data_IF_908682163527
#
_entry.id   IF_908682163527
#
_cell.length_a   1.000
_cell.length_b   1.000
_cell.length_c   1.000
_cell.angle_alpha   90.00
_cell.angle_beta   90.00
_cell.angle_gamma   90.00
#
_symmetry.space_group_name_H-M   'P 1'
#
loop_
_entity.id
_entity.type
_entity.pdbx_description
1 polymer ?
#
# COMPACT_ATOMS: atom_id res chain seq x y z
N UNK A 1 -21.13 -25.89 4.73
CA UNK A 1 -20.07 -24.23 4.65
C UNK A 1 -20.15 -23.65 5.91
N UNK A 2 -19.27 -22.97 6.27
CA UNK A 2 -19.33 -22.15 7.88
C UNK A 2 -20.03 -21.03 6.89
N UNK A 3 -21.04 -20.76 8.43
CA UNK A 3 -22.16 -19.21 8.47
C UNK A 3 -20.80 -18.07 7.91
N UNK A 4 -21.35 -17.31 7.41
CA UNK A 4 -20.59 -16.11 7.52
C UNK A 4 -20.20 -15.45 8.76
N UNK A 5 -21.08 -15.68 9.98
CA UNK A 5 -20.40 -15.18 11.44
C UNK A 5 -19.59 -16.30 11.80
N UNK A 6 -19.34 -17.71 11.32
CA UNK A 6 -18.33 -18.55 11.75
C UNK A 6 -17.38 -18.12 10.92
N UNK A 7 -17.27 -17.92 9.90
CA UNK A 7 -16.00 -16.99 9.40
C UNK A 7 -15.44 -16.15 10.13
N UNK A 8 -16.26 -14.55 10.35
CA UNK A 8 -15.82 -13.39 11.22
C UNK A 8 -15.03 -14.05 12.34
N UNK A 9 -15.58 -15.11 12.97
CA UNK A 9 -15.32 -15.86 14.31
C UNK A 9 -13.69 -16.33 13.92
N UNK A 10 -13.46 -17.26 12.42
CA UNK A 10 -12.48 -17.70 12.25
C UNK A 10 -11.29 -16.97 11.91
N UNK A 11 -11.76 -15.39 11.53
CA UNK A 11 -10.25 -14.51 11.38
C UNK A 11 -10.14 -14.43 12.52
N UNK A 12 -10.15 -14.41 13.09
CA UNK A 12 -8.78 -13.93 14.95
C UNK A 12 -8.76 -15.64 15.55
N UNK A 13 -8.86 -16.52 14.96
CA UNK A 13 -9.11 -18.35 14.91
C UNK A 13 -7.43 -17.88 15.37
N UNK A 14 -6.24 -18.91 16.40
CA UNK A 14 -5.23 -18.82 16.48
C UNK A 14 -4.36 -19.50 15.28
N UNK A 15 -4.98 -20.55 15.07
CA UNK A 15 -4.59 -20.92 13.63
C UNK A 15 -4.42 -19.66 12.22
N UNK A 16 -3.13 -19.37 11.65
CA UNK A 16 -3.07 -19.04 10.46
C UNK A 16 -4.28 -19.50 8.94
N UNK A 17 -3.80 -20.56 9.00
CA UNK A 17 -4.78 -21.61 8.06
C UNK A 17 -6.12 -21.47 8.23
N UNK A 18 -7.07 -21.28 9.35
CA UNK A 18 -8.37 -21.30 9.76
C UNK A 18 -8.48 -19.63 9.26
N UNK A 19 -7.64 -18.98 9.54
CA UNK A 19 -7.92 -17.49 9.42
C UNK A 19 -7.49 -16.87 7.38
N UNK A 20 -7.00 -17.51 7.10
CA UNK A 20 -6.40 -17.56 5.61
C UNK A 20 -8.04 -18.53 4.91
N UNK A 21 -8.39 -19.18 4.78
CA UNK A 21 -9.73 -20.08 4.44
C UNK A 21 -10.67 -18.98 5.06
N UNK A 22 -10.70 -18.60 5.71
CA UNK A 22 -11.99 -17.68 6.47
C UNK A 22 -12.18 -16.45 5.26
N UNK A 23 -11.05 -15.80 5.19
CA UNK A 23 -10.21 -14.68 4.74
C UNK A 23 -10.94 -14.43 3.02
N UNK A 24 -10.36 -16.34 2.28
CA UNK A 24 -10.95 -16.19 1.01
C UNK A 24 -12.00 -16.60 0.80
N UNK A 25 -12.59 -17.47 1.96
CA UNK A 25 -14.59 -17.52 1.48
C UNK A 25 -15.07 -16.35 1.87
N UNK A 26 -15.09 -15.16 2.85
CA UNK A 26 -15.98 -13.65 2.72
C UNK A 26 -15.38 -13.65 1.63
N UNK A 27 -14.50 -13.25 1.03
CA UNK A 27 -13.72 -12.23 -0.18
C UNK A 27 -14.31 -12.92 -1.80
N UNK A 28 -14.27 -14.29 -1.83
CA UNK A 28 -15.29 -14.92 -2.86
C UNK A 28 -16.78 -14.66 -2.70
N UNK A 29 -17.48 -14.45 -1.49
CA UNK A 29 -18.99 -14.51 -1.71
C UNK A 29 -18.89 -13.30 -0.63
N UNK A 30 -19.39 -12.60 -0.77
CA UNK A 30 -19.26 -11.02 -0.29
C UNK A 30 -21.07 -10.34 -0.17
N UNK A 31 -21.19 -10.56 0.82
CA UNK A 31 -22.49 -9.93 0.72
C UNK A 31 -22.67 -8.58 1.28
N UNK A 32 -24.15 -7.64 1.54
CA UNK A 32 -24.09 -6.66 1.81
C UNK A 32 -23.30 -5.85 2.71
N UNK A 33 -23.30 -6.78 3.89
CA UNK A 33 -22.61 -6.33 4.99
C UNK A 33 -21.09 -6.66 5.29
N UNK A 34 -20.66 -7.30 4.59
CA UNK A 34 -19.41 -8.25 4.17
C UNK A 34 -18.37 -6.96 4.28
N UNK A 35 -18.25 -6.06 3.92
CA UNK A 35 -17.41 -5.23 3.28
C UNK A 35 -17.59 -4.17 4.98
N UNK A 36 -19.07 -3.80 5.11
CA UNK A 36 -19.05 -2.72 6.11
C UNK A 36 -18.78 -3.51 7.64
N UNK A 37 -18.50 -4.74 7.72
CA UNK A 37 -18.29 -5.54 8.67
C UNK A 37 -16.79 -5.71 8.96
N UNK A 38 -15.87 -5.91 8.02
CA UNK A 38 -14.40 -5.88 7.38
C UNK A 38 -14.01 -4.56 7.79
N UNK A 39 -14.65 -2.97 7.63
CA UNK A 39 -14.42 -2.36 8.22
C UNK A 39 -14.30 -1.88 9.34
N UNK A 40 -15.55 -2.07 10.05
CA UNK A 40 -15.73 -2.23 11.26
C UNK A 40 -14.40 -2.48 11.93
N UNK A 41 -14.09 -3.99 11.79
CA UNK A 41 -12.88 -4.60 12.49
C UNK A 41 -11.63 -4.10 12.34
N UNK A 42 -11.10 -2.67 11.21
CA UNK A 42 -10.32 -1.91 11.10
C UNK A 42 -9.60 -1.18 12.46
N UNK A 43 -10.75 -1.19 13.40
CA UNK A 43 -10.96 -0.29 14.52
C UNK A 43 -10.39 -1.25 16.18
N UNK A 44 -10.73 -2.58 16.19
CA UNK A 44 -10.64 -3.56 16.75
C UNK A 44 -9.27 -3.54 17.32
N UNK A 45 -8.98 -3.86 18.98
CA UNK A 45 -7.96 -3.63 19.79
C UNK A 45 -6.96 -4.90 19.31
N UNK A 46 -7.74 -6.08 18.22
CA UNK A 46 -6.68 -6.97 17.99
C UNK A 46 -6.10 -7.02 17.12
N UNK A 47 -5.12 -7.09 17.39
CA UNK A 47 -3.91 -6.83 15.69
C UNK A 47 -4.19 -7.98 14.79
N UNK A 48 -4.07 -8.81 15.30
CA UNK A 48 -4.45 -10.20 14.40
C UNK A 48 -5.81 -9.95 14.12
N UNK A 49 -6.58 -9.78 14.17
CA UNK A 49 -8.14 -9.42 13.90
C UNK A 49 -7.82 -8.60 12.69
N UNK A 50 -7.59 -7.31 12.89
CA UNK A 50 -7.20 -6.05 11.56
C UNK A 50 -7.00 -6.74 10.22
N UNK A 51 -5.72 -7.22 10.83
CA UNK A 51 -4.86 -7.73 9.86
C UNK A 51 -5.24 -8.89 9.19
N UNK A 52 -6.68 -9.78 9.17
CA UNK A 52 -7.02 -10.40 8.87
C UNK A 52 -8.22 -9.63 8.15
N UNK A 53 -8.63 -8.54 8.35
CA UNK A 53 -9.52 -7.69 8.18
C UNK A 53 -9.23 -6.91 6.62
N UNK A 54 -7.32 -6.59 6.92
CA UNK A 54 -6.90 -5.71 6.20
C UNK A 54 -6.77 -7.13 4.36
N UNK A 55 -6.54 -8.12 4.70
CA UNK A 55 -6.19 -8.95 3.69
C UNK A 55 -7.73 -9.10 3.15
N UNK A 56 -8.62 -9.08 3.82
CA UNK A 56 -10.13 -10.19 3.38
C UNK A 56 -10.48 -8.83 2.47
N UNK A 57 -10.21 -7.42 2.71
CA UNK A 57 -10.77 -6.19 1.76
C UNK A 57 -10.05 -6.24 0.75
N UNK A 58 -8.61 -6.68 0.85
CA UNK A 58 -7.42 -6.43 -0.11
C UNK A 58 -8.26 -7.75 -1.31
N UNK A 59 -8.84 -9.17 -0.99
CA UNK A 59 -8.69 -9.81 -1.79
C UNK A 59 -10.64 -9.51 -2.80
N UNK A 60 -11.16 -8.79 -1.94
CA UNK A 60 -12.26 -8.32 -2.07
C UNK A 60 -12.15 -7.53 -3.35
N UNK A 61 -11.08 -6.63 -2.61
CA UNK A 61 -10.96 -5.83 -4.38
C UNK A 61 -11.54 -4.78 -4.49
N UNK A 62 -11.35 -4.24 -5.79
CA UNK A 62 -11.94 -2.95 -6.29
C UNK A 62 -13.10 -2.44 -5.38
N UNK A 63 -14.12 -2.77 -4.88
CA UNK A 63 -15.77 -2.42 -4.30
C UNK A 63 -15.20 -2.45 -2.63
N UNK A 64 -14.05 -2.75 -2.37
CA UNK A 64 -13.25 -2.27 -0.95
C UNK A 64 -12.98 -0.52 -1.39
N UNK A 65 -12.58 -0.32 -2.40
CA UNK A 65 -11.72 1.35 -2.40
C UNK A 65 -12.43 2.75 -2.06
N UNK A 66 -13.88 2.61 -2.21
CA UNK A 66 -14.40 3.58 -1.69
C UNK A 66 -14.76 3.67 -0.44
N UNK A 67 -15.18 2.81 0.29
CA UNK A 67 -14.99 2.91 2.13
C UNK A 67 -13.56 2.93 2.65
N UNK A 68 -12.79 2.46 1.83
CA UNK A 68 -11.66 2.39 2.75
C UNK A 68 -10.40 3.85 2.22
N UNK A 69 -11.23 4.16 1.25
CA UNK A 69 -10.35 5.92 0.92
C UNK A 69 -11.36 6.73 1.73
N UNK A 70 -12.22 6.42 1.99
CA UNK A 70 -13.41 7.60 3.42
C UNK A 70 -13.11 7.17 4.79
N UNK A 71 -12.16 5.66 5.18
CA UNK A 71 -11.70 5.71 6.47
C UNK A 71 -10.07 6.24 6.41
N UNK A 72 -9.46 6.28 5.43
CA UNK A 72 -8.07 6.86 5.02
C UNK A 72 -8.17 8.46 5.22
N UNK A 73 -9.40 8.77 5.13
CA UNK A 73 -9.44 10.45 5.18
C UNK A 73 -9.85 11.40 6.04
N UNK A 74 -11.06 10.48 7.29
CA UNK A 74 -12.15 10.69 7.62
C UNK A 74 -11.65 10.18 9.10
N UNK A 75 -11.06 9.13 8.97
CA UNK A 75 -10.95 9.09 10.87
C UNK A 75 -10.09 9.24 11.88
N UNK A 76 -10.52 9.75 12.67
CA UNK A 76 -9.77 10.50 13.43
C UNK A 76 -8.80 9.47 14.19
N UNK A 77 -8.88 8.06 14.08
CA UNK A 77 -7.89 6.70 14.29
C UNK A 77 -6.96 6.71 13.29
N UNK A 78 -5.58 6.76 13.83
CA UNK A 78 -4.30 6.51 12.58
C UNK A 78 -4.36 5.03 12.41
N UNK A 79 -4.70 4.45 13.57
CA UNK A 79 -5.08 2.87 13.11
C UNK A 79 -5.84 2.52 12.31
N UNK A 80 -6.76 2.98 12.42
CA UNK A 80 -7.53 2.91 10.89
C UNK A 80 -7.16 3.69 9.90
N UNK A 81 -6.78 4.72 9.58
CA UNK A 81 -6.43 5.35 8.69
C UNK A 81 -4.88 4.25 7.61
N UNK A 82 -3.88 4.09 8.73
CA UNK A 82 -2.83 3.39 8.40
C UNK A 82 -3.60 1.71 7.76
N UNK A 83 -4.03 1.20 8.67
CA UNK A 83 -5.06 -0.37 8.01
C UNK A 83 -5.84 0.25 7.03
N UNK A 84 -6.33 1.02 6.28
CA UNK A 84 -6.95 1.63 5.14
C UNK A 84 -5.83 1.28 3.60
N UNK A 85 -4.87 2.62 4.49
CA UNK A 85 -3.84 2.38 2.97
C UNK A 85 -3.35 1.23 2.82
N UNK A 86 -2.74 0.38 4.04
CA UNK A 86 -2.42 -0.88 3.69
C UNK A 86 -3.90 -1.75 3.16
N UNK A 87 -4.72 -2.19 3.22
CA UNK A 87 -5.86 -2.65 2.15
C UNK A 87 -5.75 -2.42 0.81
N UNK A 88 -5.87 -1.32 0.73
CA UNK A 88 -5.60 -0.26 -0.59
C UNK A 88 -4.27 -1.16 -1.22
N UNK A 89 -3.12 -1.50 -0.73
CA UNK A 89 -2.35 -1.78 -0.87
C UNK A 89 -2.29 -3.11 -1.71
N UNK A 90 -2.99 -4.09 -0.85
CA UNK A 90 -3.22 -5.23 -1.06
C UNK A 90 -4.43 -5.47 -1.81
N UNK A 91 -5.25 -4.39 -2.21
CA UNK A 91 -6.01 -4.86 -3.54
C UNK A 91 -5.07 -4.29 -4.86
N UNK A 92 -4.19 -3.02 -4.66
CA UNK A 92 -3.01 -3.49 -5.62
C UNK A 92 -3.20 -4.53 -6.24
N UNK A 93 -2.28 -5.20 -5.11
CA UNK A 93 -1.18 -6.53 -5.50
C UNK A 93 -2.45 -8.36 -5.56
N UNK A 94 -3.48 -8.23 -5.16
CA UNK A 94 -4.29 -8.67 -5.53
C UNK A 94 -5.26 -9.47 -6.89
N UNK A 95 -5.23 -7.42 -7.28
CA UNK A 95 -5.54 -7.51 -8.75
C UNK A 95 -5.39 -6.73 -9.20
N UNK A 96 -3.78 -7.28 -10.31
CA UNK A 96 -2.76 -6.23 -10.55
C UNK A 96 -3.61 -6.05 -12.55
N UNK A 97 -4.13 -7.41 -12.79
CA UNK A 97 -4.87 -6.93 -13.78
C UNK A 97 -6.11 -5.66 -13.77
N UNK A 98 -6.21 -5.34 -13.24
CA UNK A 98 -7.47 -4.29 -12.65
C UNK A 98 -7.21 -3.05 -12.75
N UNK A 99 -7.52 -1.90 -13.28
CA UNK A 99 -6.87 -0.82 -13.40
C UNK A 99 -7.38 0.10 -11.87
N UNK A 100 -6.34 0.40 -11.31
CA UNK A 100 -6.79 0.86 -9.75
C UNK A 100 -7.68 1.87 -9.96
N UNK A 101 -8.98 1.90 -9.15
CA UNK A 101 -9.45 3.33 -9.29
C UNK A 101 -8.54 4.40 -8.61
N UNK A 102 -9.37 5.72 -9.61
CA UNK A 102 -8.70 7.21 -9.57
C UNK A 102 -9.10 7.86 -8.62
N UNK A 103 -10.19 7.06 -7.80
CA UNK A 103 -10.51 8.31 -6.01
C UNK A 103 -9.45 6.89 -5.33
N UNK A 104 -8.79 6.14 -5.37
CA UNK A 104 -8.00 5.51 -4.66
C UNK A 104 -6.82 5.73 -4.83
N UNK A 105 -6.36 6.50 -5.95
CA UNK A 105 -5.17 6.99 -6.31
C UNK A 105 -5.10 8.17 -5.51
N UNK A 106 -6.10 8.57 -5.69
CA UNK A 106 -6.38 10.29 -4.81
C UNK A 106 -6.41 10.61 -3.53
N UNK A 107 -7.52 9.68 -2.87
CA UNK A 107 -6.88 9.63 -1.37
C UNK A 107 -5.41 8.90 -1.04
N UNK A 108 -4.56 8.13 -1.75
CA UNK A 108 -3.42 8.03 -1.29
C UNK A 108 -2.27 9.04 -1.23
N UNK A 109 -2.66 9.82 -2.76
CA UNK A 109 -2.00 11.15 -2.76
C UNK A 109 -2.66 12.07 -1.78
N UNK A 110 -3.08 12.71 -1.35
CA UNK A 110 -3.73 13.01 0.07
C UNK A 110 -3.11 12.32 1.47
N UNK A 111 -3.16 11.33 1.50
CA UNK A 111 -2.39 10.31 2.34
C UNK A 111 -0.67 10.79 2.52
N UNK A 112 -0.51 11.13 1.96
CA UNK A 112 1.60 11.36 1.56
C UNK A 112 1.25 12.30 2.23
N UNK A 113 0.48 13.66 2.59
CA UNK A 113 0.91 14.47 3.84
C UNK A 113 0.29 14.62 5.20
N UNK A 114 -0.40 13.16 5.62
CA UNK A 114 -0.61 13.00 7.05
C UNK A 114 0.28 12.74 7.90
N UNK A 115 0.14 13.93 9.25
CA UNK A 115 0.79 14.15 9.87
C UNK A 115 1.34 13.05 10.51
N UNK A 116 0.87 11.17 10.50
CA UNK A 116 1.36 10.38 11.08
C UNK A 116 2.52 9.61 9.93
N UNK A 117 3.29 9.24 10.50
CA UNK A 117 4.34 8.94 10.24
C UNK A 117 4.26 7.01 9.45
N UNK A 118 3.14 6.66 10.45
CA UNK A 118 2.44 5.36 9.84
C UNK A 118 1.48 5.14 8.68
N UNK A 119 0.93 6.45 8.51
CA UNK A 119 -0.37 6.68 7.82
C UNK A 119 0.56 7.01 6.13
N UNK A 120 1.22 8.00 6.20
CA UNK A 120 2.09 8.30 4.90
C UNK A 120 2.91 7.54 4.40
N UNK A 121 3.56 6.20 5.24
CA UNK A 121 4.64 5.65 4.79
C UNK A 121 3.76 4.02 4.29
N UNK A 122 2.16 4.20 4.95
CA UNK A 122 1.88 2.81 4.20
C UNK A 122 1.01 3.63 2.95
N UNK A 123 0.71 5.03 2.72
CA UNK A 123 -0.17 5.46 1.54
C UNK A 123 1.69 5.32 0.35
N UNK A 124 2.76 5.33 0.89
CA UNK A 124 3.91 5.61 -0.15
C UNK A 124 4.02 3.86 -0.52
N UNK A 125 3.54 3.29 0.34
CA UNK A 125 3.58 1.77 0.13
C UNK A 125 2.74 1.54 -0.84
N UNK A 126 1.42 1.84 -1.01
CA UNK A 126 0.37 1.44 -1.60
C UNK A 126 0.71 1.72 -2.83
N UNK A 127 0.96 3.39 -3.14
CA UNK A 127 1.00 3.41 -3.83
C UNK A 127 2.49 2.90 -5.24
N UNK A 128 3.59 2.58 -4.55
CA UNK A 128 4.30 1.48 -5.00
C UNK A 128 4.22 -0.15 -5.64
N UNK A 129 2.76 -0.68 -4.68
CA UNK A 129 2.35 -1.59 -5.17
C UNK A 129 1.39 -1.04 -6.37
N UNK A 130 1.35 -0.72 -6.48
CA UNK A 130 0.21 0.12 -8.02
C UNK A 130 0.96 0.39 -9.18
N UNK A 131 2.05 0.41 -8.90
CA UNK A 131 3.29 0.33 -9.93
C UNK A 131 3.08 1.95 -10.84
N UNK A 132 3.60 1.14 -12.03
CA UNK A 132 4.09 2.52 -12.88
C UNK A 132 2.61 3.38 -13.50
N UNK A 133 1.58 2.96 -13.05
CA UNK A 133 0.44 4.04 -13.62
C UNK A 133 0.56 5.56 -12.40
N UNK A 134 1.37 5.17 -11.39
CA UNK A 134 1.18 6.63 -10.45
C UNK A 134 2.53 6.99 -10.16
N UNK A 135 3.57 6.53 -11.14
CA UNK A 135 5.04 6.86 -10.67
C UNK A 135 4.98 8.68 -10.83
N UNK A 136 4.05 9.28 -12.16
CA UNK A 136 4.02 10.31 -12.26
C UNK A 136 3.46 11.57 -10.61
N UNK A 137 2.64 10.73 -9.93
CA UNK A 137 2.42 10.72 -8.42
C UNK A 137 2.87 11.02 -7.43
N UNK A 138 4.45 9.91 -7.52
CA UNK A 138 5.46 9.81 -6.61
C UNK A 138 6.33 10.85 -7.65
N UNK A 139 7.23 11.24 -7.90
CA UNK A 139 7.89 11.98 -8.50
C UNK A 139 7.41 13.71 -8.22
N UNK A 140 5.95 14.17 -8.67
CA UNK A 140 5.61 15.12 -8.13
C UNK A 140 5.93 15.09 -6.24
N UNK A 141 4.93 14.67 -5.89
CA UNK A 141 5.34 14.29 -4.04
C UNK A 141 6.49 14.35 -3.57
N UNK A 142 7.71 13.71 -4.70
CA UNK A 142 9.32 14.04 -4.34
C UNK A 142 9.46 15.46 -4.20
N UNK A 143 9.16 15.91 -5.39
CA UNK A 143 9.79 17.29 -5.67
C UNK A 143 8.89 18.44 -4.90
N UNK A 144 7.76 18.23 -4.29
CA UNK A 144 7.14 19.36 -2.98
C UNK A 144 7.30 19.10 -2.01
N UNK A 145 8.08 17.62 -1.54
CA UNK A 145 8.19 17.31 -0.20
C UNK A 145 9.32 18.09 0.24
N UNK A 146 9.27 18.71 2.15
CA UNK A 146 10.54 19.09 2.46
C UNK A 146 11.25 18.34 3.92
N UNK A 147 10.37 17.52 3.62
CA UNK A 147 10.11 16.07 4.79
C UNK A 147 11.03 14.39 4.25
N UNK A 148 12.65 14.86 4.63
CA UNK A 148 13.67 13.80 4.39
C UNK A 148 13.21 12.49 3.99
N UNK A 149 12.16 12.27 5.34
CA UNK A 149 11.41 10.55 5.65
C UNK A 149 10.74 10.48 4.56
N UNK A 150 9.62 10.88 4.10
CA UNK A 150 8.64 11.12 2.95
C UNK A 150 9.43 10.91 1.73
N UNK A 151 10.63 11.56 1.86
CA UNK A 151 11.29 11.62 0.32
C UNK A 151 11.79 10.05 0.11
N UNK A 152 12.91 9.55 1.41
CA UNK A 152 13.53 8.38 1.31
C UNK A 152 12.01 6.92 1.08
N UNK A 153 11.40 7.49 1.63
CA UNK A 153 10.22 6.26 0.96
C UNK A 153 9.82 6.53 -0.17
N UNK A 154 9.60 7.01 -0.51
CA UNK A 154 8.93 7.78 -1.61
C UNK A 154 10.05 7.35 -3.17
N UNK A 155 11.03 7.38 -2.62
CA UNK A 155 12.49 7.17 -3.38
C UNK A 155 12.54 5.72 -3.27
N UNK A 156 12.56 4.84 -2.56
CA UNK A 156 12.43 3.29 -2.24
C UNK A 156 11.06 2.52 -2.93
N UNK A 157 10.12 3.19 -2.52
CA UNK A 157 8.70 2.97 -4.14
C UNK A 157 8.88 3.26 -5.30
N UNK A 158 9.79 4.41 -6.39
CA UNK A 158 10.31 4.67 -7.35
C UNK A 158 11.19 3.46 -7.46
N UNK A 159 12.03 3.24 -6.75
CA UNK A 159 13.31 2.07 -7.20
C UNK A 159 12.40 1.12 -7.23
N UNK A 160 11.39 0.66 -6.21
CA UNK A 160 10.80 -0.99 -6.97
C UNK A 160 9.62 -0.65 -7.57
N UNK A 161 8.89 0.26 -8.13
CA UNK A 161 8.67 -0.27 -9.23
C UNK A 161 9.56 -0.02 -10.84
N UNK A 162 10.28 0.78 -10.53
CA UNK A 162 11.49 0.06 -12.01
C UNK A 162 11.29 1.16 -13.15
N UNK A 163 10.16 1.95 -12.97
CA UNK A 163 10.00 2.51 -14.40
C UNK A 163 10.80 4.01 -14.42
N UNK A 164 10.96 3.94 -15.82
CA UNK A 164 12.23 4.99 -16.48
C UNK A 164 12.19 6.10 -16.22
N UNK A 165 10.80 6.37 -15.89
CA UNK A 165 10.50 8.14 -15.36
C UNK A 165 11.44 7.94 -13.83
N UNK A 166 10.82 7.33 -13.28
CA UNK A 166 11.36 7.07 -11.60
C UNK A 166 13.03 7.17 -11.78
N UNK A 167 13.29 6.10 -12.49
CA UNK A 167 15.39 5.83 -12.62
C UNK A 167 15.48 6.86 -13.12
N UNK A 168 15.13 8.01 -14.44
CA UNK A 168 15.62 9.38 -14.01
C UNK A 168 15.71 10.39 -13.16
N UNK A 169 14.65 10.15 -12.65
CA UNK A 169 14.54 11.27 -11.05
C UNK A 169 15.48 10.86 -10.58
N UNK A 170 15.62 9.31 -9.68
CA UNK A 170 16.72 8.86 -9.06
C UNK A 170 18.02 9.10 -9.08
N UNK A 171 18.74 9.30 -10.94
CA UNK A 171 20.00 9.44 -11.32
C UNK A 171 20.03 11.02 -11.08
N UNK A 172 18.91 11.75 -11.11
CA UNK A 172 19.31 13.37 -10.98
C UNK A 172 19.19 13.98 -9.20
N UNK A 173 18.57 13.08 -8.41
CA UNK A 173 18.85 13.40 -7.00
C UNK A 173 20.11 13.38 -6.71
N UNK A 174 20.92 12.11 -7.08
CA UNK A 174 22.16 11.99 -6.83
C UNK A 174 23.40 12.68 -7.28
N UNK A 175 23.24 12.98 -8.43
CA UNK A 175 23.88 14.32 -8.88
C UNK A 175 23.66 15.98 -8.28
N UNK A 176 22.41 15.89 -7.77
CA UNK A 176 21.90 17.14 -7.08
C UNK A 176 22.75 17.29 -5.94
N UNK A 177 23.52 18.18 -5.83
CA UNK A 177 24.41 18.42 -4.06
C UNK A 177 23.58 19.02 -3.10
N UNK A 178 22.45 19.54 -3.33
CA UNK A 178 21.74 20.14 -2.64
C UNK A 178 20.42 19.29 -2.14
N UNK A 179 20.34 18.36 -2.79
CA UNK A 179 19.49 17.39 -1.99
C UNK A 179 19.92 16.38 -0.53
N UNK A 180 19.17 16.26 -0.04
CA UNK A 180 19.39 15.58 1.39
C UNK A 180 20.37 14.01 1.13
N UNK A 181 21.26 14.48 2.16
CA UNK A 181 21.96 13.09 2.01
C UNK A 181 21.78 12.26 1.90
N UNK A 182 20.61 11.64 3.05
CA UNK A 182 19.95 10.22 3.36
C UNK A 182 19.26 10.13 1.79
N UNK A 183 18.42 10.81 1.55
CA UNK A 183 17.60 10.88 -0.36
C UNK A 183 18.24 10.39 -1.31
N UNK A 184 19.36 11.43 -0.92
CA UNK A 184 20.78 10.42 -2.13
C UNK A 184 21.49 9.29 -1.96
N UNK A 185 21.26 8.87 -0.77
CA UNK A 185 22.29 7.27 -0.43
C UNK A 185 21.29 6.14 -0.71
N UNK A 186 19.52 6.51 -0.52
CA UNK A 186 18.83 5.79 -0.56
C UNK A 186 18.49 5.81 -2.61
N UNK A 187 18.63 7.06 -2.83
CA UNK A 187 18.38 7.01 -4.58
C UNK A 187 19.63 5.93 -5.08
N UNK A 188 20.95 6.25 -4.54
CA UNK A 188 21.92 5.43 -4.94
C UNK A 188 21.29 3.78 -4.38
N UNK A 189 20.93 3.30 -3.66
CA UNK A 189 20.77 1.82 -2.95
C UNK A 189 19.66 1.13 -3.78
N UNK A 190 18.62 2.05 -3.93
CA UNK A 190 17.64 1.84 -5.05
C UNK A 190 17.90 1.46 -6.48
N UNK A 191 18.97 2.29 -6.95
CA UNK A 191 19.04 1.93 -8.64
C UNK A 191 20.36 0.23 -8.73
N UNK A 192 21.07 0.61 -7.10
CA UNK A 192 21.70 -0.51 -7.02
C UNK A 192 21.10 -1.84 -7.50
N UNK A 193 19.63 -1.82 -6.06
CA UNK A 193 19.07 -3.01 -6.49
C UNK A 193 18.10 -3.41 -7.86
N UNK A 194 17.95 -2.30 -8.69
CA UNK A 194 17.67 -2.22 -10.20
C UNK A 194 18.60 -2.85 -10.92
N UNK A 195 19.37 -2.52 -10.90
CA UNK A 195 20.80 -3.19 -11.86
C UNK A 195 20.65 -4.39 -11.57
N UNK A 196 21.20 -5.28 -10.03
CA UNK A 196 21.22 -6.48 -10.08
C UNK A 196 20.40 -7.04 -10.34
N UNK A 197 18.56 -6.74 -10.52
CA UNK A 197 17.45 -7.33 -10.28
C UNK A 197 17.31 -7.44 -11.91
N UNK A 198 17.89 -6.20 -12.85
CA UNK A 198 18.25 -6.76 -14.06
C UNK A 198 18.99 -7.38 -14.97
N UNK A 199 20.37 -7.39 -14.13
CA UNK A 199 21.09 -8.23 -14.47
C UNK A 199 20.96 -9.65 -14.61
N UNK A 200 20.57 -10.02 -12.97
CA UNK A 200 19.77 -11.41 -12.81
C UNK A 200 18.96 -12.14 -13.82
N UNK A 201 17.86 -11.32 -14.39
CA UNK A 201 16.69 -11.66 -15.17
C UNK A 201 17.95 -11.59 -16.67
N UNK A 202 18.92 -11.25 -17.07
CA UNK A 202 19.20 -11.51 -18.61
C UNK A 202 20.77 -12.49 -18.09
N UNK A 203 20.16 -12.98 -17.08
CA UNK A 203 21.15 -14.37 -16.69
C UNK A 203 22.95 -13.72 -16.68
N UNK A 204 23.17 -12.74 -17.02
CA UNK A 204 24.41 -11.99 -16.41
C UNK A 204 24.95 -11.57 -15.31
N UNK A 205 26.44 -12.60 -15.01
CA UNK A 205 26.82 -12.81 -14.32
C UNK A 205 27.90 -11.81 -13.22
#
# INVERSE_FOLDING_TARGET
MPTTEELFQQLKHPNPHLRDQAMWELAENPDETTIPRLMSILDEEDTTYRRAAVKALGAIGPDAITPLVQALLNSDNVTVRGSAAKALAQVAINHPDVPFAAEGVQGLKTALDDPNPVVHIAAVMALGEIGSPVVDVLIEALQTTDNPALGISIVNALGSIGDSRGVEVLQSLIENESTDSYVRESATSALSRLEMTTKFQRGEK
#
